data_IF_646797539647
#
_entry.id   IF_646797539647
#
_cell.length_a   1.000
_cell.length_b   1.000
_cell.length_c   1.000
_cell.angle_alpha   90.00
_cell.angle_beta   90.00
_cell.angle_gamma   90.00
#
_symmetry.space_group_name_H-M   'P 1'
#
loop_
_entity.id
_entity.type
_entity.pdbx_description
1 polymer ?
#
# COMPACT_ATOMS: atom_id res chain seq x y z
N UNK A 1 -35.77 -17.69 26.05
CA UNK A 1 -35.53 -16.48 25.71
C UNK A 1 -33.24 -16.42 25.86
N UNK A 2 -32.85 -16.93 24.72
CA UNK A 2 -31.45 -16.81 25.30
C UNK A 2 -30.96 -15.63 24.05
N UNK A 3 -30.12 -14.57 24.78
CA UNK A 3 -29.61 -13.77 24.46
C UNK A 3 -28.77 -13.71 22.84
N UNK A 4 -29.35 -13.36 21.90
CA UNK A 4 -28.21 -13.78 20.55
C UNK A 4 -26.84 -12.64 20.86
N UNK A 5 -26.19 -13.63 21.61
CA UNK A 5 -24.58 -13.17 21.41
C UNK A 5 -24.46 -12.20 20.24
N UNK A 6 -24.38 -10.60 21.08
CA UNK A 6 -24.40 -9.73 20.10
C UNK A 6 -22.49 -9.51 19.58
N UNK A 7 -22.46 -9.85 18.37
CA UNK A 7 -20.90 -10.14 17.69
C UNK A 7 -20.35 -8.88 17.84
N UNK A 8 -18.95 -8.98 17.73
CA UNK A 8 -18.34 -7.72 18.59
C UNK A 8 -18.26 -6.25 16.98
N UNK A 9 -19.14 -5.52 17.62
CA UNK A 9 -18.90 -4.68 16.13
C UNK A 9 -17.71 -3.81 16.12
N UNK A 10 -16.93 -4.56 15.04
CA UNK A 10 -15.93 -3.98 14.36
C UNK A 10 -16.09 -2.46 13.78
N UNK A 11 -15.55 -1.19 14.42
CA UNK A 11 -15.29 -0.28 14.43
C UNK A 11 -15.09 0.20 12.75
N UNK A 12 -16.12 0.47 11.53
CA UNK A 12 -15.30 0.70 10.98
C UNK A 12 -14.53 2.36 10.48
N UNK A 13 -13.17 1.97 9.89
CA UNK A 13 -12.61 3.47 9.54
C UNK A 13 -13.40 4.23 8.80
N UNK A 14 -13.50 5.24 9.20
CA UNK A 14 -15.17 6.22 8.25
C UNK A 14 -15.89 5.66 7.97
N UNK A 15 -16.82 4.46 8.73
CA UNK A 15 -17.50 4.44 8.62
C UNK A 15 -17.86 3.43 7.19
N UNK A 16 -16.69 2.68 6.80
CA UNK A 16 -16.28 1.80 5.55
C UNK A 16 -16.43 0.64 5.73
N UNK A 17 -17.43 -0.50 5.22
CA UNK A 17 -17.30 -2.12 5.21
C UNK A 17 -15.77 -2.27 5.28
N UNK A 18 -15.40 -3.16 6.14
CA UNK A 18 -14.57 -4.16 6.60
C UNK A 18 -13.46 -4.43 4.84
N UNK A 19 -12.19 -4.07 5.42
CA UNK A 19 -11.85 -4.07 3.81
C UNK A 19 -11.27 -2.98 3.00
N UNK A 20 -12.05 -2.30 2.92
CA UNK A 20 -12.12 -0.98 2.13
C UNK A 20 -10.94 -0.13 2.30
N UNK A 21 -10.11 -0.09 2.83
CA UNK A 21 -9.42 0.85 3.51
C UNK A 21 -7.97 0.31 2.80
N UNK A 22 -7.92 -1.21 3.06
CA UNK A 22 -7.24 -2.02 2.52
C UNK A 22 -6.83 -2.19 1.02
N UNK A 23 -8.06 -2.18 -0.12
CA UNK A 23 -8.38 -1.76 -0.91
C UNK A 23 -8.22 -0.83 -1.30
N UNK A 24 -7.71 0.69 -0.90
CA UNK A 24 -7.80 1.96 -1.38
C UNK A 24 -6.58 1.80 -1.20
N UNK A 25 -5.74 1.73 -0.07
CA UNK A 25 -4.18 1.69 0.14
C UNK A 25 -3.75 1.13 -0.96
N UNK A 26 -4.48 -0.24 -1.34
CA UNK A 26 -3.89 -0.86 -2.81
C UNK A 26 -3.96 -0.43 -4.06
N UNK A 27 -5.02 0.39 -4.31
CA UNK A 27 -5.52 1.28 -5.59
C UNK A 27 -4.16 2.25 -5.43
N UNK A 28 -4.02 2.75 -4.49
CA UNK A 28 -3.06 4.28 -4.35
C UNK A 28 -1.73 4.14 -4.58
N UNK A 29 -1.16 2.52 -4.13
CA UNK A 29 0.38 1.72 -4.45
C UNK A 29 0.30 1.35 -6.10
N UNK A 30 -0.80 0.87 -6.20
CA UNK A 30 -0.96 0.48 -7.92
C UNK A 30 -0.94 1.88 -9.05
N UNK A 31 -1.92 2.69 -8.70
CA UNK A 31 -2.25 4.72 -9.14
C UNK A 31 -0.58 4.55 -9.46
N UNK A 32 0.12 4.70 -8.90
CA UNK A 32 1.77 5.19 -8.66
C UNK A 32 2.25 4.60 -9.62
N UNK A 33 2.29 2.90 -9.53
CA UNK A 33 2.70 2.76 -10.49
C UNK A 33 2.09 2.65 -12.15
N UNK A 34 1.12 3.01 -12.67
CA UNK A 34 0.40 2.95 -13.29
C UNK A 34 0.68 4.67 -14.06
N UNK A 35 0.89 5.54 -12.90
CA UNK A 35 1.16 7.14 -13.55
C UNK A 35 2.53 7.07 -13.97
N UNK A 36 3.23 6.11 -13.16
CA UNK A 36 5.32 6.35 -13.64
C UNK A 36 5.08 5.32 -14.97
N UNK A 37 4.33 4.68 -15.62
CA UNK A 37 4.55 3.78 -16.63
C UNK A 37 3.67 4.83 -17.72
N UNK A 38 2.90 5.22 -17.43
CA UNK A 38 2.33 6.43 -18.21
C UNK A 38 2.80 7.24 -18.17
N UNK A 39 3.77 7.85 -17.49
CA UNK A 39 4.39 9.10 -17.53
C UNK A 39 5.33 9.34 -19.23
N UNK A 40 4.98 10.51 -19.57
CA UNK A 40 5.95 11.25 -20.85
C UNK A 40 7.51 10.72 -20.57
N UNK A 41 7.52 10.16 -22.15
CA UNK A 41 9.25 9.76 -22.04
C UNK A 41 10.33 10.68 -21.87
N UNK A 42 9.82 12.20 -21.94
CA UNK A 42 10.59 13.43 -22.17
C UNK A 42 11.42 13.51 -20.41
N UNK A 43 10.74 12.81 -19.24
CA UNK A 43 11.52 13.30 -17.94
C UNK A 43 12.05 11.67 -17.77
N UNK A 44 13.41 11.60 -17.04
CA UNK A 44 13.97 10.20 -16.63
C UNK A 44 13.11 10.62 -15.26
N UNK A 45 11.85 9.60 -14.96
CA UNK A 45 10.83 9.17 -13.57
C UNK A 45 11.57 7.65 -13.62
N UNK A 46 11.78 7.26 -12.37
CA UNK A 46 12.32 5.64 -11.65
C UNK A 46 11.53 5.94 -10.39
N UNK A 47 10.52 4.71 -10.38
CA UNK A 47 9.72 3.95 -9.27
C UNK A 47 10.77 4.16 -8.22
N UNK A 48 10.62 4.37 -7.17
CA UNK A 48 11.12 4.72 -6.00
C UNK A 48 10.89 3.49 -5.15
N UNK A 49 12.17 2.96 -4.43
CA UNK A 49 12.40 1.47 -4.27
C UNK A 49 11.54 0.80 -3.59
N UNK A 50 11.50 1.89 -2.46
CA UNK A 50 10.03 1.23 -1.26
C UNK A 50 8.57 1.00 -1.85
N UNK A 51 8.32 1.48 -3.14
CA UNK A 51 6.88 1.15 -4.05
C UNK A 51 6.91 -0.14 -4.13
N UNK A 52 8.16 -0.90 -4.36
CA UNK A 52 8.28 -2.66 -4.48
C UNK A 52 8.14 -3.50 -3.43
N UNK A 53 8.31 -2.94 -2.30
CA UNK A 53 8.08 -3.58 -1.26
C UNK A 53 6.81 -3.48 -0.67
N UNK A 54 5.91 -2.19 -1.05
CA UNK A 54 4.99 -2.22 -0.89
C UNK A 54 3.66 -2.94 -2.10
N UNK A 55 4.19 -3.03 -3.16
CA UNK A 55 3.33 -3.56 -4.45
C UNK A 55 3.29 -5.26 -3.23
N UNK A 56 4.60 -5.63 -3.04
CA UNK A 56 4.62 -7.09 -2.52
C UNK A 56 3.96 -7.25 -1.17
N UNK A 57 3.83 -6.43 -0.53
CA UNK A 57 2.93 -6.56 0.37
C UNK A 57 1.37 -6.30 -0.16
N UNK A 58 0.54 -5.71 -1.10
CA UNK A 58 -0.58 -5.43 -1.58
C UNK A 58 -0.90 -7.33 -2.24
N UNK A 59 0.52 -7.69 -2.99
CA UNK A 59 0.03 -9.13 -3.71
C UNK A 59 -0.25 -10.34 -2.54
N UNK A 60 0.30 -9.92 -1.04
CA UNK A 60 0.45 -10.83 -0.14
C UNK A 60 -1.10 -10.90 0.12
N UNK A 61 -1.40 -9.54 0.52
CA UNK A 61 -3.03 -9.43 1.26
C UNK A 61 -3.98 -9.65 -0.01
N UNK A 62 -3.77 -9.76 -1.12
CA UNK A 62 -4.76 -10.42 -2.28
C UNK A 62 -4.63 -11.75 -2.45
N UNK A 63 -3.64 -12.08 -2.36
CA UNK A 63 -3.26 -13.53 -2.10
C UNK A 63 -4.04 -14.26 -1.27
N UNK A 64 -4.25 -14.24 0.58
CA UNK A 64 -5.17 -14.59 1.42
C UNK A 64 -6.27 -14.33 0.95
N UNK A 65 -7.10 -15.64 1.36
CA UNK A 65 -8.14 -15.69 1.31
C UNK A 65 -9.37 -15.05 2.03
N UNK A 66 -10.40 -14.47 1.85
CA UNK A 66 -11.32 -13.85 2.34
C UNK A 66 -11.77 -15.19 3.63
N UNK A 67 -11.43 -14.29 4.76
CA UNK A 67 -12.49 -15.14 5.55
C UNK A 67 -13.89 -15.41 5.33
N UNK A 68 -14.51 -16.30 5.23
CA UNK A 68 -16.10 -16.26 4.82
C UNK A 68 -16.96 -16.05 5.40
N UNK A 69 -17.56 -14.58 5.55
CA UNK A 69 -18.61 -13.92 5.88
C UNK A 69 -19.66 -13.87 5.09
N UNK A 70 -20.77 -15.03 5.55
CA UNK A 70 -21.90 -15.49 4.92
C UNK A 70 -22.56 -13.81 4.62
N UNK A 71 -22.53 -13.08 5.07
CA UNK A 71 -23.64 -11.41 5.24
C UNK A 71 -22.78 -10.86 4.22
N UNK A 72 -21.30 -11.23 4.13
CA UNK A 72 -20.79 -9.71 3.44
C UNK A 72 -20.91 -9.56 1.89
N UNK A 73 -21.47 -8.53 1.19
CA UNK A 73 -21.56 -8.47 -0.32
C UNK A 73 -20.01 -8.61 -0.74
N UNK A 74 -20.00 -9.82 -1.73
CA UNK A 74 -18.74 -9.90 -2.42
C UNK A 74 -18.67 -9.48 -4.05
N UNK A 75 -19.51 -8.57 -3.73
CA UNK A 75 -19.21 -7.47 -5.26
C UNK A 75 -18.17 -6.80 -4.76
N UNK A 76 -18.31 -6.17 -3.73
CA UNK A 76 -17.16 -4.94 -3.90
C UNK A 76 -15.78 -5.35 -4.29
N UNK A 77 -15.03 -6.49 -2.69
CA UNK A 77 -13.82 -6.59 -2.98
C UNK A 77 -13.34 -7.34 -4.52
N UNK A 78 -14.30 -8.03 -5.20
CA UNK A 78 -14.52 -8.21 -6.67
C UNK A 78 -14.18 -7.72 -7.80
N UNK A 79 -15.23 -6.26 -7.68
CA UNK A 79 -14.51 -5.15 -8.41
C UNK A 79 -13.47 -4.71 -8.51
N UNK A 80 -12.75 -4.74 -7.02
CA UNK A 80 -11.58 -4.32 -6.53
C UNK A 80 -10.30 -4.80 -7.16
N UNK A 81 -10.59 -6.20 -6.94
CA UNK A 81 -9.74 -7.18 -7.76
C UNK A 81 -9.54 -6.98 -8.96
N UNK A 82 -11.29 -7.12 -10.00
CA UNK A 82 -10.98 -6.36 -11.29
C UNK A 82 -10.22 -5.23 -11.98
N UNK A 83 -10.72 -4.48 -10.64
CA UNK A 83 -10.10 -3.32 -11.33
C UNK A 83 -8.00 -3.04 -10.95
N UNK A 84 -8.10 -3.79 -10.13
CA UNK A 84 -6.61 -4.33 -9.36
C UNK A 84 -5.76 -4.92 -10.51
N UNK A 85 -5.99 -5.59 -10.73
CA UNK A 85 -5.47 -6.90 -11.94
C UNK A 85 -6.00 -6.85 -13.51
N UNK A 86 -6.73 -6.30 -13.53
CA UNK A 86 -7.28 -5.71 -15.07
C UNK A 86 -6.47 -4.64 -15.14
N UNK A 87 -6.49 -3.44 -14.29
CA UNK A 87 -5.96 -2.40 -14.47
C UNK A 87 -4.54 -2.01 -14.95
N UNK A 88 -3.82 -3.46 -13.98
CA UNK A 88 -2.81 -3.45 -13.97
C UNK A 88 -1.85 -3.84 -15.07
N UNK A 89 -2.78 -4.57 -15.37
CA UNK A 89 -2.49 -5.53 -16.52
C UNK A 89 -3.02 -4.86 -18.14
N UNK A 90 -3.59 -3.85 -18.06
CA UNK A 90 -4.32 -3.09 -18.86
C UNK A 90 -3.15 -2.01 -19.56
N UNK A 91 -2.57 -1.34 -18.06
CA UNK A 91 -1.47 -0.41 -17.97
C UNK A 91 -0.05 -0.95 -18.39
N UNK A 92 -0.15 -1.84 -17.85
CA UNK A 92 1.77 -2.96 -18.46
C UNK A 92 1.50 -3.01 -19.64
N UNK A 93 0.22 -4.14 -20.65
CA UNK A 93 0.22 -4.23 -21.46
C UNK A 93 0.30 -2.94 -22.43
N UNK A 94 -0.16 -1.94 -22.28
CA UNK A 94 -0.05 -0.94 -22.87
C UNK A 94 1.49 -0.48 -22.81
N UNK A 95 1.54 -0.17 -21.70
CA UNK A 95 2.93 0.67 -21.56
C UNK A 95 4.65 -0.32 -22.27
N UNK A 96 4.04 -1.73 -22.55
CA UNK A 96 4.86 -2.41 -23.19
C UNK A 96 5.18 -2.09 -24.78
N UNK A 97 3.62 -1.95 -25.27
CA UNK A 97 3.02 -1.97 -26.40
C UNK A 97 3.89 -0.50 -27.19
N UNK A 98 3.56 0.51 -26.06
CA UNK A 98 4.26 2.10 -26.49
C UNK A 98 5.83 2.17 -26.68
N UNK A 99 6.28 1.70 -25.62
CA UNK A 99 7.98 1.54 -25.67
C UNK A 99 8.29 0.24 -24.28
N UNK A 100 8.84 -0.57 -24.88
CA UNK A 100 9.36 -1.81 -23.97
C UNK A 100 10.41 -1.62 -23.31
N UNK A 101 11.29 -1.31 -23.67
CA UNK A 101 12.78 -0.88 -23.38
C UNK A 101 12.35 0.39 -21.98
N UNK A 102 12.01 0.98 -21.98
CA UNK A 102 11.34 2.49 -21.25
C UNK A 102 10.73 1.99 -20.62
N UNK A 103 9.50 1.04 -20.27
CA UNK A 103 9.29 0.02 -19.50
C UNK A 103 9.76 -0.19 -18.52
N UNK A 104 10.83 -1.44 -19.20
CA UNK A 104 11.81 -1.79 -18.14
C UNK A 104 12.70 -1.68 -17.52
N UNK A 105 13.35 -0.09 -18.30
CA UNK A 105 13.89 0.72 -17.58
C UNK A 105 12.77 1.17 -16.06
N UNK A 106 11.99 1.72 -16.22
CA UNK A 106 11.26 2.59 -15.29
C UNK A 106 11.14 1.18 -14.24
N UNK A 107 10.53 -0.08 -14.64
CA UNK A 107 10.25 -0.90 -13.60
C UNK A 107 11.49 -1.67 -12.77
N UNK A 108 12.83 -1.62 -13.19
CA UNK A 108 13.93 -1.95 -13.10
C UNK A 108 14.71 -1.00 -11.84
N UNK A 109 14.80 -1.21 -10.40
CA UNK A 109 15.69 -0.56 -9.18
C UNK A 109 17.36 -0.61 -10.03
N UNK A 110 17.85 0.94 -10.20
CA UNK A 110 18.78 0.84 -10.12
C UNK A 110 19.70 0.30 -8.76
N UNK A 111 21.09 0.05 -9.70
CA UNK A 111 21.88 -0.77 -8.87
C UNK A 111 22.20 -0.46 -7.27
N UNK A 112 22.76 1.08 -7.49
CA UNK A 112 22.92 1.80 -5.70
C UNK A 112 21.39 1.72 -5.46
N UNK A 113 20.55 1.90 -5.59
CA UNK A 113 19.36 1.49 -4.79
C UNK A 113 19.09 -0.14 -4.02
N UNK A 114 19.91 -0.90 -4.51
CA UNK A 114 19.93 -2.48 -3.90
C UNK A 114 20.51 -2.40 -2.61
N UNK A 115 21.30 -1.76 -2.15
CA UNK A 115 22.01 -1.05 -0.64
C UNK A 115 20.64 -1.17 0.01
N UNK A 116 20.28 -0.29 -0.01
CA UNK A 116 19.05 0.25 0.90
C UNK A 116 17.85 -0.74 1.14
N UNK A 117 18.44 -1.80 0.35
CA UNK A 117 17.24 -3.59 0.97
C UNK A 117 17.11 -3.80 2.26
N UNK A 118 18.23 -4.40 2.79
CA UNK A 118 17.95 -4.26 4.51
C UNK A 118 17.34 -3.05 4.94
N UNK A 119 17.85 -1.95 4.66
CA UNK A 119 16.84 -0.98 5.73
C UNK A 119 15.03 -0.98 5.57
N UNK A 120 14.58 -1.21 4.44
CA UNK A 120 13.36 -1.16 3.76
C UNK A 120 12.83 -2.16 4.13
N UNK A 121 13.49 -3.19 4.43
CA UNK A 121 13.08 -4.36 4.89
C UNK A 121 12.97 -4.73 6.10
N UNK A 122 14.00 -3.80 6.94
CA UNK A 122 14.09 -3.76 8.46
C UNK A 122 12.65 -2.73 8.74
N UNK A 123 12.32 -1.80 7.93
CA UNK A 123 11.24 -0.84 8.12
C UNK A 123 9.91 -1.97 7.65
N UNK A 124 9.39 -2.70 6.98
CA UNK A 124 8.58 -3.25 6.46
C UNK A 124 8.65 -4.26 7.61
N UNK A 125 9.26 -5.04 7.96
CA UNK A 125 9.31 -6.26 9.00
C UNK A 125 9.11 -5.11 10.35
N UNK A 126 9.20 -4.67 10.96
CA UNK A 126 9.05 -3.93 11.64
C UNK A 126 8.30 -3.22 12.19
N UNK A 127 7.12 -2.10 10.86
CA UNK A 127 6.00 -2.01 11.23
C UNK A 127 4.94 -2.89 11.27
N UNK A 128 5.32 -3.90 9.97
CA UNK A 128 4.24 -5.27 10.56
C UNK A 128 4.41 -5.97 11.78
N UNK A 129 5.46 -5.98 12.41
CA UNK A 129 6.00 -6.94 13.61
C UNK A 129 5.17 -6.42 15.15
N UNK A 130 5.20 -5.05 14.82
CA UNK A 130 5.16 -3.80 16.13
C UNK A 130 3.72 -4.15 16.12
N UNK A 131 2.58 -4.09 14.61
CA UNK A 131 1.26 -4.17 14.41
C UNK A 131 0.85 -5.29 15.15
N UNK A 132 1.55 -6.92 14.83
CA UNK A 132 1.21 -7.60 15.25
C UNK A 132 1.13 -8.04 17.30
N UNK A 133 2.06 -7.81 17.32
CA UNK A 133 2.72 -7.36 18.86
C UNK A 133 1.40 -6.73 19.41
N UNK A 134 0.94 -5.59 18.91
CA UNK A 134 0.37 -4.47 19.74
C UNK A 134 -1.45 -5.31 19.63
N UNK A 135 -1.53 -6.10 18.01
CA UNK A 135 -2.73 -6.80 18.35
C UNK A 135 -2.81 -7.72 19.10
N UNK A 136 -1.58 -8.50 19.49
CA UNK A 136 -1.39 -9.53 20.37
C UNK A 136 -1.57 -9.33 21.98
N UNK A 137 -0.83 -7.88 22.03
CA UNK A 137 -1.21 -7.41 23.31
C UNK A 137 -2.45 -6.76 24.06
N UNK A 138 -2.92 -6.04 23.13
CA UNK A 138 -3.94 -5.43 23.21
C UNK A 138 -5.47 -6.28 23.07
N UNK A 139 -5.65 -7.14 22.12
CA UNK A 139 -6.22 -8.33 21.67
C UNK A 139 -7.24 -7.39 20.17
N UNK A 140 -7.39 -8.26 19.89
CA UNK A 140 -8.32 -7.86 18.58
C UNK A 140 -9.35 -7.26 18.65
N UNK A 141 -9.87 -7.08 19.76
CA UNK A 141 -11.77 -6.94 19.77
C UNK A 141 -11.28 -5.75 20.81
N UNK A 142 -10.46 -5.33 20.99
CA UNK A 142 -9.80 -4.27 22.16
C UNK A 142 -10.44 -2.30 21.32
N UNK A 143 -11.45 -2.05 22.04
CA UNK A 143 -11.75 -0.59 21.17
C UNK A 143 -10.16 0.01 21.34
N UNK A 144 -9.50 -0.10 21.94
CA UNK A 144 -8.17 1.29 21.60
C UNK A 144 -7.24 0.76 20.45
N UNK A 145 -7.56 -0.84 20.48
CA UNK A 145 -6.57 -1.75 19.21
C UNK A 145 -7.29 -1.07 18.12
N UNK A 146 -8.52 -0.97 17.62
CA UNK A 146 -8.73 -0.75 16.91
C UNK A 146 -9.49 0.58 16.33
N UNK A 147 -9.36 1.55 17.06
CA UNK A 147 -8.77 2.99 17.10
C UNK A 147 -7.57 3.18 16.20
N UNK A 148 -6.14 2.69 17.48
CA UNK A 148 -4.97 2.63 16.37
C UNK A 148 -5.39 2.07 15.23
N UNK A 149 -5.83 0.95 14.94
CA UNK A 149 -5.34 0.25 13.50
C UNK A 149 -6.24 1.04 12.18
N UNK A 150 -7.17 1.67 12.78
CA UNK A 150 -7.82 3.13 12.39
C UNK A 150 -7.17 4.64 11.67
N UNK A 151 -6.45 4.75 12.70
CA UNK A 151 -5.39 6.06 12.73
C UNK A 151 -4.08 5.54 11.82
N UNK A 152 -3.63 4.07 11.86
CA UNK A 152 -2.71 4.02 10.88
C UNK A 152 -3.04 3.56 9.75
N UNK A 153 -4.21 3.43 9.72
CA UNK A 153 -4.99 3.17 8.05
C UNK A 153 -4.92 4.78 7.09
N UNK A 154 -5.27 5.45 8.16
CA UNK A 154 -5.46 6.80 7.79
C UNK A 154 -4.26 7.45 7.48
N UNK A 155 -3.34 7.42 8.32
CA UNK A 155 -1.57 7.91 8.29
C UNK A 155 -1.51 7.28 7.21
N UNK A 156 -1.69 5.89 6.52
CA UNK A 156 -0.67 5.11 5.65
C UNK A 156 -1.34 5.90 3.86
N UNK A 157 -2.53 6.05 4.24
CA UNK A 157 -3.58 6.69 2.71
C UNK A 157 -2.91 7.97 3.00
N UNK A 158 -2.80 8.96 4.06
CA UNK A 158 -2.56 10.46 3.40
C UNK A 158 -1.03 10.56 3.13
N UNK A 159 0.20 9.41 3.32
CA UNK A 159 1.30 9.65 3.79
C UNK A 159 1.67 9.22 1.82
N UNK A 160 0.84 8.21 1.48
CA UNK A 160 0.78 7.58 0.06
C UNK A 160 0.37 8.52 -1.09
N UNK A 161 -0.73 9.27 -0.65
CA UNK A 161 -1.16 10.45 -1.25
C UNK A 161 -0.35 11.63 -1.22
N UNK A 162 0.50 12.02 -0.16
CA UNK A 162 1.72 13.29 -0.39
C UNK A 162 3.08 12.70 -1.20
N UNK A 163 2.99 11.24 -0.64
CA UNK A 163 4.15 11.03 -1.68
C UNK A 163 4.21 10.84 -3.05
N UNK A 164 2.44 10.62 -3.53
CA UNK A 164 2.04 10.58 -5.19
C UNK A 164 2.27 12.30 -5.60
N UNK A 165 1.37 13.53 -4.83
CA UNK A 165 1.74 14.80 -5.04
C UNK A 165 3.07 15.11 -5.26
N UNK A 166 3.76 14.62 -4.49
CA UNK A 166 5.34 15.53 -3.68
C UNK A 166 6.12 14.46 -5.37
N UNK A 167 6.00 13.35 -5.80
CA UNK A 167 6.58 12.71 -6.66
C UNK A 167 6.56 13.62 -8.13
N UNK A 168 4.72 13.67 -8.83
CA UNK A 168 4.70 13.82 -10.05
C UNK A 168 4.36 15.28 -10.10
N UNK A 169 4.25 15.94 -8.45
CA UNK A 169 3.47 17.27 -8.62
C UNK A 169 5.00 18.40 -8.53
N UNK A 170 5.50 17.73 -6.95
CA UNK A 170 6.52 19.33 -6.61
C UNK A 170 7.78 18.82 -6.78
N UNK A 171 8.29 17.58 -6.93
CA UNK A 171 9.90 17.70 -7.35
C UNK A 171 10.08 17.08 -8.85
N UNK A 172 9.36 17.29 -9.31
CA UNK A 172 9.69 17.26 -11.07
C UNK A 172 10.86 18.24 -11.42
N UNK A 173 10.43 19.69 -10.62
CA UNK A 173 11.27 20.94 -10.68
C UNK A 173 12.21 20.95 -10.03
N UNK A 174 12.51 20.10 -8.60
CA UNK A 174 13.89 20.37 -7.66
C UNK A 174 14.72 19.34 -8.01
N UNK A 175 15.50 20.32 -8.20
CA UNK A 175 16.59 20.44 -9.21
C UNK A 175 17.97 19.48 -8.00
N UNK A 176 17.84 19.58 -6.77
CA UNK A 176 18.17 18.84 -5.57
C UNK A 176 17.48 18.16 -3.90
N UNK A 177 17.45 16.62 -4.84
CA UNK A 177 16.86 15.54 -4.16
C UNK A 177 17.79 15.29 -3.28
N UNK A 178 17.89 15.84 -1.78
CA UNK A 178 18.36 14.93 -0.96
C UNK A 178 18.54 13.77 -0.46
N UNK A 179 19.24 12.98 -0.84
CA UNK A 179 18.79 11.58 -1.00
C UNK A 179 18.34 10.63 0.13
N UNK A 180 19.21 11.13 1.29
CA UNK A 180 19.17 10.50 2.75
C UNK A 180 17.27 11.02 3.31
N UNK A 181 17.24 12.36 2.93
CA UNK A 181 15.48 12.63 3.12
C UNK A 181 14.72 11.61 2.56
N UNK A 182 15.06 11.45 1.21
CA UNK A 182 14.10 10.28 0.67
C UNK A 182 13.96 9.26 0.78
N UNK A 183 15.52 8.75 1.38
CA UNK A 183 15.14 7.05 2.35
C UNK A 183 14.57 7.31 3.58
N UNK A 184 14.89 8.41 4.33
CA UNK A 184 13.94 8.58 5.34
C UNK A 184 12.30 8.35 5.69
N UNK A 185 12.10 9.03 4.55
CA UNK A 185 10.45 9.60 4.10
C UNK A 185 9.86 8.00 3.45
N UNK A 186 10.56 7.51 2.32
CA UNK A 186 10.30 5.98 2.12
C UNK A 186 10.31 5.04 3.20
N UNK A 187 11.19 4.81 4.20
CA UNK A 187 10.81 4.31 5.48
C UNK A 187 9.84 4.59 6.45
N UNK A 188 9.90 5.60 6.42
CA UNK A 188 8.21 5.83 7.06
C UNK A 188 7.10 5.66 6.41
N UNK A 189 6.81 6.05 5.27
CA UNK A 189 5.92 5.19 4.21
C UNK A 189 5.89 3.78 4.49
N UNK A 190 6.97 2.67 3.96
CA UNK A 190 6.65 1.55 4.33
C UNK A 190 6.59 0.79 5.76
N UNK A 191 6.97 1.36 6.74
CA UNK A 191 6.60 1.16 8.09
C UNK A 191 4.93 1.65 8.57
N UNK A 192 4.73 2.49 7.97
CA UNK A 192 2.86 2.99 8.60
C UNK A 192 2.00 2.29 7.43
N UNK A 193 2.40 1.85 5.87
CA UNK A 193 1.97 1.26 5.61
C UNK A 193 1.60 -0.57 6.00
N UNK A 194 2.80 -1.34 6.06
CA UNK A 194 3.13 -2.39 6.74
C UNK A 194 2.71 -2.70 7.92
N UNK A 195 2.72 -1.49 8.98
CA UNK A 195 1.84 -1.73 10.32
C UNK A 195 0.42 -1.85 10.03
N UNK A 196 -0.44 -0.93 9.14
CA UNK A 196 -1.43 -1.43 8.43
C UNK A 196 -1.89 -2.86 8.52
N UNK A 197 -1.33 -3.00 7.52
CA UNK A 197 -1.53 -4.23 7.02
C UNK A 197 -0.89 -5.74 7.82
N UNK A 198 -0.43 -5.45 8.87
CA UNK A 198 0.06 -6.36 9.84
C UNK A 198 -0.95 -6.12 11.19
N UNK A 199 -1.64 -5.15 11.17
CA UNK A 199 -3.01 -5.02 12.25
C UNK A 199 -4.14 -5.65 11.69
N UNK A 200 -3.67 -5.82 10.42
CA UNK A 200 -5.45 -6.70 9.33
C UNK A 200 -5.14 -8.22 9.53
N UNK A 201 -4.06 -8.71 9.60
CA UNK A 201 -3.40 -9.94 9.01
C UNK A 201 -3.76 -10.93 10.64
#
# INVERSE_FOLDING_TARGET
MAAEPTRPQEYPTFGLPPGSVRGIISVLICSFFWIVLLWPATAPLTVPLAHFFLLTLVFLAFASPPPHDPGASALLPWVLRVLFVGGSAAVVGLALWKDAALTAARLTPGPAQVVQWPLLLGCLAGGFGVALVLRTVLGRHNPLFLTLRAWVGTIAILLLFAETILQFLVLPEITEKNPEVLKIWEGVIIAAVAAYFGARA
#
